data_IF_670708304235
#
_entry.id   IF_670708304235
#
_cell.length_a   1.000
_cell.length_b   1.000
_cell.length_c   1.000
_cell.angle_alpha   90.00
_cell.angle_beta   90.00
_cell.angle_gamma   90.00
#
_symmetry.space_group_name_H-M   'P 1'
#
loop_
_entity.id
_entity.type
_entity.pdbx_description
1 polymer ?
#
# COMPACT_ATOMS: atom_id res chain seq x y z
N UNK A 1 51.41 -0.03 50.02
CA UNK A 1 50.03 0.49 50.11
C UNK A 1 49.80 1.70 49.29
N UNK A 2 48.97 1.80 47.66
CA UNK A 2 49.27 2.72 47.30
C UNK A 2 48.05 3.53 47.44
N UNK A 3 48.49 5.49 47.46
CA UNK A 3 47.85 7.01 47.95
C UNK A 3 46.37 6.84 47.35
N UNK A 4 45.96 5.66 46.70
CA UNK A 4 44.55 5.82 46.47
C UNK A 4 43.43 5.41 47.63
N UNK A 5 44.39 4.74 48.60
CA UNK A 5 43.52 4.95 49.91
C UNK A 5 43.62 5.64 50.98
N UNK A 6 44.58 7.15 50.79
CA UNK A 6 44.84 8.21 51.12
C UNK A 6 43.80 9.50 50.63
N UNK A 7 43.06 8.92 49.71
CA UNK A 7 41.70 9.92 48.93
C UNK A 7 40.85 9.96 49.64
N UNK A 8 40.04 11.26 50.36
CA UNK A 8 39.04 11.29 51.18
C UNK A 8 37.57 10.02 49.83
N UNK A 9 36.86 9.24 50.99
CA UNK A 9 35.89 8.93 50.31
C UNK A 9 36.58 7.35 49.45
N UNK A 10 37.30 7.73 48.29
CA UNK A 10 38.06 6.23 47.60
C UNK A 10 38.46 5.08 49.00
N UNK A 11 39.59 5.88 49.97
CA UNK A 11 40.37 4.74 50.42
C UNK A 11 39.44 4.00 51.67
N UNK A 12 37.93 4.48 52.25
CA UNK A 12 37.39 3.67 53.15
C UNK A 12 36.45 2.76 52.00
N UNK A 13 36.00 2.95 50.41
CA UNK A 13 35.29 2.76 49.83
C UNK A 13 35.94 1.27 48.97
N UNK A 14 37.27 1.27 48.68
CA UNK A 14 38.18 0.67 48.86
C UNK A 14 38.78 -0.59 49.96
N UNK A 15 38.45 -0.14 50.63
CA UNK A 15 38.55 -0.88 52.17
C UNK A 15 37.20 -1.70 52.21
N UNK A 16 36.20 -1.19 52.19
CA UNK A 16 34.78 -1.94 52.26
C UNK A 16 34.63 -3.32 51.17
N UNK A 17 35.10 -2.60 49.98
CA UNK A 17 35.23 -3.45 48.35
C UNK A 17 35.66 -5.08 48.66
N UNK A 18 37.28 -4.77 49.68
CA UNK A 18 38.13 -5.54 49.77
C UNK A 18 37.68 -6.38 50.62
N UNK A 19 36.91 -6.09 51.88
CA UNK A 19 36.54 -6.37 53.12
C UNK A 19 35.65 -8.19 53.15
N UNK A 20 35.66 -8.84 53.97
CA UNK A 20 34.57 -9.94 54.31
C UNK A 20 33.25 -9.87 53.95
N UNK A 21 32.94 -9.05 53.76
CA UNK A 21 31.46 -8.44 53.80
C UNK A 21 30.89 -7.76 52.39
N UNK A 22 32.00 -6.61 52.42
CA UNK A 22 31.79 -5.94 50.98
C UNK A 22 32.10 -6.07 49.82
N UNK A 23 33.02 -7.34 49.81
CA UNK A 23 33.70 -7.83 48.50
C UNK A 23 32.53 -8.94 48.09
N UNK A 24 31.69 -9.96 49.08
CA UNK A 24 30.51 -10.22 48.45
C UNK A 24 29.13 -9.89 47.74
N UNK A 25 28.72 -8.49 48.86
CA UNK A 25 28.25 -7.62 48.24
C UNK A 25 28.15 -6.71 46.99
N UNK A 26 29.38 -6.54 46.78
CA UNK A 26 29.76 -5.46 45.59
C UNK A 26 29.66 -6.69 44.27
N UNK A 27 30.21 -8.14 45.06
CA UNK A 27 30.20 -9.17 43.39
C UNK A 27 28.44 -9.62 43.19
N UNK A 28 27.74 -9.91 44.35
CA UNK A 28 26.62 -10.15 44.13
C UNK A 28 25.74 -8.83 43.47
N UNK A 29 25.73 -7.25 43.97
CA UNK A 29 25.63 -6.12 43.14
C UNK A 29 25.97 -6.11 41.50
N UNK A 30 26.58 -6.49 41.44
CA UNK A 30 27.91 -6.46 39.70
C UNK A 30 27.13 -7.79 39.33
N UNK A 31 26.38 -9.02 39.76
CA UNK A 31 26.20 -9.74 38.64
C UNK A 31 24.39 -9.10 38.49
N UNK A 32 23.49 -8.81 39.84
CA UNK A 32 22.72 -8.46 39.66
C UNK A 32 22.21 -7.78 38.48
N UNK A 33 23.10 -6.23 38.33
CA UNK A 33 23.14 -5.19 37.60
C UNK A 33 23.45 -5.76 36.17
N UNK A 34 24.48 -6.78 35.87
CA UNK A 34 24.75 -7.39 34.71
C UNK A 34 23.36 -8.18 33.71
N UNK A 35 23.10 -8.48 35.13
CA UNK A 35 22.00 -10.19 34.44
C UNK A 35 20.31 -8.90 34.51
N UNK A 36 20.35 -8.68 35.22
CA UNK A 36 18.83 -7.77 35.41
C UNK A 36 19.03 -6.32 35.32
N UNK A 37 20.25 -5.37 35.18
CA UNK A 37 20.01 -4.43 34.82
C UNK A 37 20.48 -3.51 35.87
N UNK A 38 20.68 -2.00 35.96
CA UNK A 38 20.45 -1.07 37.36
C UNK A 38 19.02 -0.99 37.48
N UNK A 39 18.47 -1.41 38.47
CA UNK A 39 17.16 -1.55 39.12
C UNK A 39 17.02 0.46 39.07
N UNK A 40 17.32 1.40 38.69
CA UNK A 40 16.73 2.78 38.58
C UNK A 40 15.80 2.70 37.98
N UNK A 41 14.79 2.45 39.14
CA UNK A 41 13.22 2.37 38.42
C UNK A 41 12.64 3.99 37.85
N UNK A 42 12.85 5.11 37.92
CA UNK A 42 12.70 5.88 36.85
C UNK A 42 13.35 6.47 36.12
N UNK A 43 14.75 6.43 35.97
CA UNK A 43 15.75 7.39 34.64
C UNK A 43 15.60 6.45 33.80
N UNK A 44 14.84 5.60 33.49
CA UNK A 44 14.48 5.31 32.02
C UNK A 44 13.52 5.77 30.92
N UNK A 45 12.52 6.74 31.94
CA UNK A 45 11.51 7.31 31.43
C UNK A 45 12.54 8.98 30.86
N UNK A 46 12.99 9.31 31.07
CA UNK A 46 14.31 10.87 30.95
C UNK A 46 14.53 10.59 29.52
N UNK A 47 13.48 11.17 28.74
CA UNK A 47 13.20 11.44 27.21
C UNK A 47 14.85 11.98 26.39
N UNK A 48 15.73 12.38 27.31
CA UNK A 48 17.10 13.12 26.80
C UNK A 48 18.17 12.15 27.31
N UNK A 49 17.84 11.19 28.31
CA UNK A 49 18.91 10.38 29.19
C UNK A 49 18.68 8.91 28.69
N UNK A 50 17.12 8.64 28.89
CA UNK A 50 17.39 7.10 28.66
C UNK A 50 18.28 6.17 27.28
N UNK A 51 17.94 6.66 26.34
CA UNK A 51 18.53 5.99 25.14
C UNK A 51 20.34 5.63 25.59
N UNK A 52 20.95 7.44 26.29
CA UNK A 52 22.18 6.88 26.40
C UNK A 52 22.23 5.82 27.52
N UNK A 53 21.48 5.36 28.41
CA UNK A 53 21.78 4.70 29.49
C UNK A 53 21.37 3.30 29.41
N UNK A 54 20.51 3.13 28.27
CA UNK A 54 19.78 2.12 28.05
C UNK A 54 20.30 0.74 28.04
N UNK A 55 21.82 1.00 27.34
CA UNK A 55 22.79 -0.08 27.17
C UNK A 55 23.27 -0.56 28.86
N UNK A 56 23.35 0.53 29.96
CA UNK A 56 23.54 0.11 31.36
C UNK A 56 22.64 -0.24 31.88
N UNK A 57 21.54 -0.01 31.67
CA UNK A 57 20.15 -0.12 32.35
C UNK A 57 19.61 -1.24 31.71
N UNK A 58 19.71 -1.59 30.52
CA UNK A 58 18.54 -2.83 30.21
C UNK A 58 20.05 -3.93 30.11
N UNK A 59 19.21 -5.16 31.28
CA UNK A 59 20.32 -6.08 31.37
C UNK A 59 20.44 -6.88 29.98
N UNK A 60 21.01 -8.08 30.18
CA UNK A 60 21.71 -8.69 28.89
C UNK A 60 19.80 -9.70 28.17
N UNK A 61 19.39 -9.73 29.12
CA UNK A 61 17.95 -10.38 29.24
C UNK A 61 16.89 -9.64 28.04
N UNK A 62 16.77 -8.29 28.54
CA UNK A 62 15.88 -7.05 27.57
C UNK A 62 16.51 -6.82 26.87
N UNK A 63 17.69 -7.07 26.47
CA UNK A 63 18.62 -7.04 25.46
C UNK A 63 18.36 -8.11 23.80
N UNK A 64 18.14 -9.01 24.36
CA UNK A 64 17.85 -10.07 23.96
C UNK A 64 16.00 -10.02 23.71
N UNK A 65 15.01 -10.01 24.46
CA UNK A 65 13.44 -9.76 24.39
C UNK A 65 13.39 -8.38 23.30
N UNK A 66 14.10 -7.35 22.84
CA UNK A 66 14.21 -6.39 22.03
C UNK A 66 14.65 -7.11 20.76
N UNK A 67 15.38 -7.77 20.70
CA UNK A 67 16.15 -8.09 19.55
C UNK A 67 15.26 -9.55 18.98
N UNK A 68 14.50 -9.88 19.59
CA UNK A 68 13.34 -10.55 19.30
C UNK A 68 12.05 -9.74 18.62
N UNK A 69 11.98 -8.95 19.82
CA UNK A 69 10.92 -8.35 19.14
C UNK A 69 10.83 -7.10 17.56
N UNK A 70 11.84 -7.16 17.42
CA UNK A 70 12.61 -5.99 16.09
C UNK A 70 12.52 -7.44 14.63
N UNK A 71 13.36 -8.69 15.36
CA UNK A 71 13.21 -9.83 14.39
C UNK A 71 11.44 -9.83 13.74
N UNK A 72 10.67 -10.43 14.91
CA UNK A 72 9.48 -10.41 14.16
C UNK A 72 8.48 -9.13 14.01
N UNK A 73 8.75 -8.36 14.32
CA UNK A 73 8.47 -6.94 12.82
C UNK A 73 8.63 -6.66 11.54
N UNK A 74 10.20 -7.47 11.76
CA UNK A 74 11.04 -7.19 10.23
C UNK A 74 10.06 -8.74 9.11
N UNK A 75 9.87 -9.51 9.99
CA UNK A 75 9.24 -10.78 9.56
C UNK A 75 7.91 -10.49 8.83
N UNK A 76 7.21 -8.97 9.71
CA UNK A 76 6.15 -8.77 9.40
C UNK A 76 5.78 -7.94 8.62
N UNK A 77 6.92 -7.03 8.34
CA UNK A 77 7.01 -6.15 7.18
C UNK A 77 7.32 -6.72 5.77
N UNK A 78 7.77 -7.80 5.67
CA UNK A 78 8.45 -8.32 4.63
C UNK A 78 6.95 -9.28 4.16
N UNK A 79 6.29 -9.89 4.69
CA UNK A 79 4.58 -10.17 4.79
C UNK A 79 3.88 -9.33 3.84
N UNK A 80 4.33 -7.93 4.79
CA UNK A 80 3.27 -6.96 4.23
C UNK A 80 3.48 -6.67 2.87
N UNK A 81 4.68 -6.65 2.48
CA UNK A 81 5.37 -6.34 1.32
C UNK A 81 5.09 -7.49 -0.04
N UNK A 82 4.97 -8.69 0.30
CA UNK A 82 4.76 -9.42 -0.44
C UNK A 82 3.57 -9.55 -0.95
N UNK A 83 2.54 -9.60 0.26
CA UNK A 83 0.79 -8.86 -0.19
C UNK A 83 0.78 -8.21 -0.71
N UNK A 84 1.21 -6.80 -0.75
CA UNK A 84 1.16 -5.36 -1.69
C UNK A 84 1.67 -6.15 -2.91
N UNK A 85 2.71 -6.69 -2.99
CA UNK A 85 3.02 -6.55 -4.69
C UNK A 85 1.95 -8.14 -5.47
N UNK A 86 1.65 -8.95 -4.46
CA UNK A 86 0.36 -9.60 -5.15
C UNK A 86 -0.86 -9.34 -4.94
N UNK A 87 -1.17 -8.25 -4.70
CA UNK A 87 -2.33 -7.02 -4.76
C UNK A 87 -2.21 -6.39 -6.20
N UNK A 88 -0.93 -5.70 -6.56
CA UNK A 88 -0.91 -4.94 -7.19
C UNK A 88 -0.66 -5.97 -8.54
N UNK A 89 -0.31 -7.19 -8.39
CA UNK A 89 -0.06 -8.16 -9.56
C UNK A 89 -2.01 -8.06 -9.81
N UNK A 90 -2.77 -8.69 -8.57
CA UNK A 90 -4.14 -8.70 -9.49
C UNK A 90 -4.83 -7.68 -9.61
N UNK A 91 -4.54 -6.53 -9.03
CA UNK A 91 -5.07 -5.32 -9.84
C UNK A 91 -4.73 -4.99 -11.60
N UNK A 92 -3.01 -5.42 -11.80
CA UNK A 92 -3.22 -5.49 -13.09
C UNK A 92 -3.13 -6.33 -14.26
N UNK A 93 -3.99 -7.66 -13.51
CA UNK A 93 -4.80 -8.57 -14.22
C UNK A 93 -5.86 -8.36 -14.73
N UNK A 94 -6.39 -7.54 -13.53
CA UNK A 94 -7.87 -7.22 -13.84
C UNK A 94 -8.05 -5.87 -14.69
N UNK A 95 -7.34 -5.02 -14.85
CA UNK A 95 -7.13 -3.94 -15.25
C UNK A 95 -6.56 -4.42 -17.30
N UNK A 96 -6.45 -5.61 -17.39
CA UNK A 96 -5.93 -5.87 -18.29
C UNK A 96 -7.02 -6.21 -18.70
N UNK A 97 -8.03 -7.19 -18.36
CA UNK A 97 -9.32 -7.76 -18.92
C UNK A 97 -10.39 -6.83 -19.03
N UNK A 98 -10.54 -5.75 -18.44
CA UNK A 98 -10.90 -4.29 -18.50
C UNK A 98 -11.07 -3.42 -20.03
N UNK A 99 -9.72 -3.59 -19.93
CA UNK A 99 -8.51 -2.92 -21.60
C UNK A 99 -9.38 -3.49 -22.26
N UNK A 100 -9.30 -4.82 -22.55
CA UNK A 100 -9.74 -5.86 -23.35
C UNK A 100 -11.12 -5.82 -23.95
N UNK A 101 -11.71 -6.09 -22.66
CA UNK A 101 -13.36 -5.80 -22.64
C UNK A 101 -13.35 -4.49 -23.59
N UNK A 102 -13.20 -3.52 -22.89
CA UNK A 102 -13.54 -1.95 -23.55
C UNK A 102 -13.49 -1.57 -25.08
N UNK A 103 -11.66 -2.60 -25.65
CA UNK A 103 -11.64 -2.27 -26.70
C UNK A 103 -12.54 -3.53 -27.96
N UNK A 104 -13.21 -4.40 -27.10
CA UNK A 104 -14.41 -5.28 -28.09
C UNK A 104 -15.28 -4.42 -27.99
N UNK A 105 -15.66 -3.37 -27.00
CA UNK A 105 -17.21 -3.07 -26.74
C UNK A 105 -16.91 -1.94 -27.69
N UNK A 106 -15.46 -1.44 -28.30
CA UNK A 106 -15.15 0.15 -29.36
C UNK A 106 -15.79 -0.52 -30.31
N UNK A 107 -14.53 -1.56 -30.50
CA UNK A 107 -15.02 -2.25 -32.23
C UNK A 107 -16.57 -2.76 -32.40
N UNK A 108 -17.09 -3.20 -31.47
CA UNK A 108 -18.95 -3.68 -31.72
C UNK A 108 -19.34 -1.98 -32.04
N UNK A 109 -19.09 -1.17 -31.82
CA UNK A 109 -19.87 0.37 -31.61
C UNK A 109 -19.42 0.59 -33.21
N UNK A 110 -18.35 0.53 -33.69
CA UNK A 110 -17.61 0.82 -35.22
C UNK A 110 -18.46 -0.45 -36.45
N UNK A 111 -17.96 -1.90 -35.29
CA UNK A 111 -18.73 -2.21 -36.74
C UNK A 111 -20.35 -2.15 -36.69
N UNK A 112 -21.11 -1.59 -35.45
CA UNK A 112 -22.43 -1.52 -35.67
C UNK A 112 -22.87 -0.24 -36.06
N UNK A 113 -22.25 0.96 -36.33
CA UNK A 113 -22.01 2.12 -36.95
C UNK A 113 -22.06 1.83 -38.44
N UNK A 114 -21.01 1.28 -38.64
CA UNK A 114 -20.74 1.04 -40.13
C UNK A 114 -22.43 -0.02 -40.72
N UNK A 115 -22.48 -1.15 -39.99
CA UNK A 115 -24.14 -1.51 -40.22
C UNK A 115 -25.31 -0.84 -40.61
N UNK A 116 -25.54 -0.28 -39.58
CA UNK A 116 -26.12 0.87 -39.31
C UNK A 116 -26.24 2.04 -40.84
N UNK A 117 -25.32 2.54 -41.30
CA UNK A 117 -24.66 3.50 -41.94
C UNK A 117 -24.84 2.64 -43.40
N UNK A 118 -24.81 1.28 -43.58
CA UNK A 118 -25.12 0.56 -44.75
C UNK A 118 -26.73 0.15 -44.99
N UNK A 119 -27.43 -0.16 -43.84
CA UNK A 119 -28.73 -0.32 -43.86
C UNK A 119 -29.48 1.04 -44.22
N UNK A 120 -29.07 1.71 -43.81
CA UNK A 120 -29.68 3.45 -44.00
C UNK A 120 -29.66 4.09 -45.69
N UNK A 121 -28.27 3.23 -45.77
CA UNK A 121 -28.46 3.77 -47.83
C UNK A 121 -29.17 2.72 -48.41
N UNK A 122 -29.09 1.39 -47.80
CA UNK A 122 -30.22 0.37 -48.65
C UNK A 122 -31.49 1.01 -48.40
N UNK A 123 -32.20 1.35 -47.75
CA UNK A 123 -33.46 1.88 -47.09
C UNK A 123 -33.46 3.64 -47.88
N UNK A 124 -32.71 4.06 -48.17
CA UNK A 124 -32.74 5.28 -49.23
C UNK A 124 -32.93 4.70 -50.73
N UNK A 125 -31.70 3.74 -51.12
CA UNK A 125 -32.29 3.29 -52.46
C UNK A 125 -33.46 2.42 -52.83
N UNK A 126 -34.14 1.78 -51.85
CA UNK A 126 -35.58 1.50 -51.90
C UNK A 126 -36.07 2.47 -52.20
N UNK A 127 -36.17 3.43 -51.42
CA UNK A 127 -37.12 4.56 -51.23
C UNK A 127 -36.77 5.26 -53.00
N UNK A 128 -35.24 5.33 -53.34
CA UNK A 128 -35.74 6.09 -54.51
C UNK A 128 -35.49 5.32 -55.71
N UNK A 129 -36.27 4.28 -55.85
CA UNK A 129 -36.76 3.05 -56.83
C UNK A 129 -38.10 3.87 -57.47
N UNK A 130 -37.86 3.82 -58.95
CA UNK A 130 -39.37 4.30 -59.58
C UNK A 130 -40.64 3.83 -58.93
N UNK A 131 -41.32 4.31 -58.87
CA UNK A 131 -42.88 3.12 -59.01
C UNK A 131 -43.17 2.32 -60.03
N UNK A 132 -43.18 0.60 -59.80
CA UNK A 132 -43.66 0.07 -60.55
C UNK A 132 -45.11 0.24 -61.31
N UNK A 133 -45.45 0.19 -62.11
CA UNK A 133 -46.69 0.55 -62.64
C UNK A 133 -47.47 -0.53 -62.73
N UNK A 134 -47.28 -1.66 -62.36
CA UNK A 134 -48.01 -3.29 -62.45
C UNK A 134 -48.66 -3.60 -60.82
N UNK A 135 -47.67 -2.19 -59.89
CA UNK A 135 -48.18 -2.98 -58.32
C UNK A 135 -49.28 -1.67 -58.03
N UNK A 136 -50.20 -2.57 -57.21
CA UNK A 136 -51.32 -1.61 -56.17
C UNK A 136 -50.36 -1.20 -55.63
N UNK A 137 -50.41 0.76 -55.48
CA UNK A 137 -49.66 1.58 -54.71
C UNK A 137 -50.71 1.08 -52.97
N UNK A 138 -49.66 0.52 -52.55
CA UNK A 138 -49.92 0.41 -50.93
C UNK A 138 -49.29 1.25 -50.64
N UNK A 139 -50.08 2.14 -49.97
CA UNK A 139 -49.81 3.39 -49.12
C UNK A 139 -48.62 3.50 -47.72
N UNK A 140 -47.21 2.97 -48.30
CA UNK A 140 -46.10 3.49 -47.30
C UNK A 140 -46.97 4.27 -46.51
N UNK A 141 -45.97 4.46 -44.47
CA UNK A 141 -46.88 5.74 -43.78
C UNK A 141 -45.84 6.53 -44.71
N UNK A 142 -46.70 7.52 -44.77
CA UNK A 142 -46.00 8.66 -45.43
C UNK A 142 -44.15 9.19 -44.45
N UNK A 143 -43.27 8.73 -44.92
CA UNK A 143 -42.14 9.37 -44.62
C UNK A 143 -41.78 10.33 -45.75
N UNK A 144 -41.18 11.46 -45.34
CA UNK A 144 -40.47 12.16 -45.88
C UNK A 144 -39.71 12.27 -47.12
N UNK A 145 -39.42 12.01 -48.34
CA UNK A 145 -38.65 11.65 -49.38
C UNK A 145 -37.68 12.01 -48.74
N UNK A 146 -36.10 11.43 -49.27
CA UNK A 146 -34.99 11.66 -48.56
C UNK A 146 -34.20 12.70 -49.38
N UNK A 147 -34.56 13.24 -50.56
CA UNK A 147 -34.58 14.63 -51.38
C UNK A 147 -35.48 15.69 -50.92
N UNK A 148 -36.23 15.47 -50.41
CA UNK A 148 -37.01 16.84 -49.31
C UNK A 148 -36.75 16.99 -48.24
N UNK A 149 -36.24 15.97 -47.20
CA UNK A 149 -35.73 15.97 -45.78
C UNK A 149 -33.91 16.61 -45.77
N UNK A 150 -33.39 16.94 -46.52
CA UNK A 150 -31.99 16.83 -47.34
C UNK A 150 -32.61 18.38 -47.50
N UNK A 151 -33.42 18.82 -48.32
CA UNK A 151 -33.59 20.66 -48.72
C UNK A 151 -34.22 20.99 -47.47
N UNK A 152 -34.94 20.62 -47.00
CA UNK A 152 -35.58 20.98 -45.31
C UNK A 152 -34.27 21.63 -44.62
N UNK A 153 -33.73 20.46 -43.94
CA UNK A 153 -32.23 20.80 -43.04
C UNK A 153 -31.45 21.80 -43.71
N UNK A 154 -31.50 22.11 -45.33
CA UNK A 154 -30.44 23.01 -45.71
C UNK A 154 -30.60 24.67 -45.56
N UNK A 155 -32.16 24.92 -45.27
CA UNK A 155 -33.13 26.19 -44.77
C UNK A 155 -33.38 26.09 -43.31
N UNK A 156 -33.21 25.04 -42.62
CA UNK A 156 -32.99 25.01 -41.31
C UNK A 156 -32.02 26.19 -40.10
N UNK A 157 -31.06 26.14 -40.83
CA UNK A 157 -30.10 27.02 -39.68
C UNK A 157 -29.44 28.37 -40.17
#
# INVERSE_FOLDING_TARGET
>A
MGSLYAIPYVGPFLGFATSRFGLPIIVAGGVILFYEGVPIGPLRDIPWAGPRLASLVDGRVDRQYAAGGRAEAALWQERLRLAAIAQAADTKTRQQDIDAAAQEYIDKQHSDAGRIAELHRAQKDEDNVPPDPTKPAVCKPAGISAGVSTRLDAIGR
#
